data_IF_076285410073
#
_entry.id   IF_076285410073
#
_cell.length_a   1.000
_cell.length_b   1.000
_cell.length_c   1.000
_cell.angle_alpha   90.00
_cell.angle_beta   90.00
_cell.angle_gamma   90.00
#
_symmetry.space_group_name_H-M   'P 1'
#
loop_
_entity.id
_entity.type
_entity.pdbx_description
1 polymer ?
#
# COMPACT_ATOMS: atom_id res chain seq x y z
N UNK A 1 1.13 -1.75 -22.75
CA UNK A 1 0.73 -2.63 -21.81
C UNK A 1 -0.99 -2.04 -22.26
N UNK A 2 -2.01 -2.41 -21.46
CA UNK A 2 -3.24 -2.21 -21.43
C UNK A 2 -3.99 -2.48 -22.47
N UNK A 3 -4.50 -3.42 -23.08
CA UNK A 3 -4.99 -3.96 -24.46
C UNK A 3 -6.71 -3.96 -24.43
N UNK A 4 -7.20 -3.60 -22.82
CA UNK A 4 -8.68 -3.50 -23.21
C UNK A 4 -8.52 -2.72 -21.53
N UNK A 5 -9.80 -1.61 -21.73
CA UNK A 5 -9.47 -0.67 -20.07
C UNK A 5 -11.67 -1.67 -19.94
N UNK A 6 -11.55 -2.07 -18.97
CA UNK A 6 -12.85 -2.30 -18.64
C UNK A 6 -13.18 -1.42 -16.91
N UNK A 7 -13.88 -0.54 -17.01
CA UNK A 7 -14.36 0.44 -16.13
C UNK A 7 -15.61 0.14 -15.99
N UNK A 8 -15.51 -0.11 -14.22
CA UNK A 8 -16.71 -0.68 -13.36
C UNK A 8 -17.03 0.42 -12.42
N UNK A 9 -18.09 1.15 -12.55
CA UNK A 9 -18.48 1.78 -10.76
C UNK A 9 -18.89 0.73 -9.84
N UNK A 10 -18.10 0.55 -8.79
CA UNK A 10 -18.46 0.23 -7.52
C UNK A 10 -18.28 0.41 -6.05
N UNK A 11 -19.02 -0.04 -5.26
CA UNK A 11 -18.99 0.59 -3.93
C UNK A 11 -18.13 -0.43 -3.50
N UNK A 12 -17.11 -0.27 -2.72
CA UNK A 12 -16.24 -1.46 -1.88
C UNK A 12 -16.56 -0.82 -0.39
N UNK A 13 -16.84 -2.20 0.33
CA UNK A 13 -16.38 -1.80 1.70
C UNK A 13 -15.28 -1.06 2.49
N UNK A 14 -14.79 -0.90 3.53
CA UNK A 14 -13.88 0.08 4.03
C UNK A 14 -12.99 -1.07 4.25
N UNK A 15 -11.62 -1.32 4.24
CA UNK A 15 -10.74 -1.83 4.72
C UNK A 15 -9.81 -1.30 5.30
N UNK A 16 -8.82 -1.93 6.36
CA UNK A 16 -7.88 -1.46 7.14
C UNK A 16 -6.22 -2.28 6.12
N UNK A 17 -4.97 -1.37 6.44
CA UNK A 17 -3.77 -1.65 5.76
C UNK A 17 -2.80 -1.27 6.83
N UNK A 18 -1.96 -1.80 6.55
CA UNK A 18 -0.28 -1.79 7.17
C UNK A 18 0.88 -1.55 6.42
N UNK A 19 1.51 -0.62 6.36
CA UNK A 19 3.12 -0.75 5.47
C UNK A 19 3.73 0.50 5.74
N UNK A 20 4.69 0.65 4.87
CA UNK A 20 5.20 1.90 4.79
C UNK A 20 4.62 3.33 4.00
N UNK A 21 4.62 4.32 4.89
CA UNK A 21 3.93 5.51 4.43
C UNK A 21 5.13 6.55 3.94
N UNK A 22 5.46 6.64 2.95
CA UNK A 22 6.32 8.17 2.21
C UNK A 22 5.69 9.31 1.95
N UNK A 23 5.70 10.84 2.59
CA UNK A 23 5.13 11.96 2.38
C UNK A 23 5.71 12.65 1.53
N UNK A 24 4.76 13.54 0.55
CA UNK A 24 5.41 14.77 -0.15
C UNK A 24 6.29 14.06 -0.79
N UNK A 25 6.37 13.02 -2.11
CA UNK A 25 6.99 12.32 -2.77
C UNK A 25 6.98 12.51 -4.15
N UNK A 26 7.74 12.81 -5.09
CA UNK A 26 7.55 12.52 -6.56
C UNK A 26 7.34 11.07 -6.83
N UNK A 27 6.36 11.35 -7.66
CA UNK A 27 5.25 9.87 -8.07
C UNK A 27 6.70 8.83 -8.66
N UNK A 28 7.85 8.83 -8.77
CA UNK A 28 8.92 8.52 -9.10
C UNK A 28 9.71 7.58 -7.80
N UNK A 29 9.13 8.24 -7.03
CA UNK A 29 9.85 7.67 -5.60
C UNK A 29 9.01 6.54 -5.11
N UNK A 30 8.01 6.06 -5.56
CA UNK A 30 6.49 4.80 -4.99
C UNK A 30 7.59 3.80 -5.16
N UNK A 31 8.34 3.32 -5.63
CA UNK A 31 8.91 1.75 -5.33
C UNK A 31 9.82 1.65 -4.05
N UNK A 32 10.30 3.37 -3.67
CA UNK A 32 11.29 2.82 -2.69
C UNK A 32 10.41 2.88 -1.29
N UNK A 33 8.99 3.38 -1.11
CA UNK A 33 8.25 2.00 -0.21
C UNK A 33 8.23 1.16 0.16
N UNK A 34 7.82 0.08 -0.96
CA UNK A 34 8.05 -1.45 -1.25
C UNK A 34 10.05 -1.57 -0.97
N UNK A 35 10.53 -0.98 -1.34
CA UNK A 35 12.14 -1.42 -1.19
C UNK A 35 12.14 -1.21 0.75
N UNK A 36 11.50 -0.03 0.85
CA UNK A 36 11.90 -0.14 2.42
C UNK A 36 10.94 -1.23 3.71
N UNK A 37 9.59 -1.61 2.99
CA UNK A 37 8.65 -2.46 3.50
C UNK A 37 9.63 -3.48 3.50
N UNK A 38 10.20 -4.38 2.60
CA UNK A 38 10.62 -5.48 1.77
C UNK A 38 12.41 -5.53 2.96
N UNK A 39 12.50 -4.46 2.92
CA UNK A 39 13.73 -4.45 3.90
C UNK A 39 14.18 -5.24 5.13
N UNK A 40 12.87 -4.97 5.69
CA UNK A 40 12.67 -4.93 7.25
C UNK A 40 11.27 -6.37 7.42
N UNK A 41 10.69 -6.83 6.39
CA UNK A 41 9.82 -7.58 6.77
C UNK A 41 9.49 -8.75 4.95
N UNK A 42 9.40 -9.88 5.43
CA UNK A 42 9.49 -11.32 4.58
C UNK A 42 7.89 -11.00 4.01
N UNK A 43 7.50 -11.35 2.64
CA UNK A 43 6.67 -11.48 2.11
C UNK A 43 5.39 -12.57 2.82
N UNK A 44 5.61 -13.32 3.26
CA UNK A 44 5.33 -14.73 3.71
C UNK A 44 4.72 -13.74 5.34
N UNK A 45 5.09 -13.28 6.08
CA UNK A 45 5.35 -12.27 6.86
C UNK A 45 3.82 -11.41 6.82
N UNK A 46 3.63 -10.36 5.79
CA UNK A 46 3.04 -9.46 5.77
C UNK A 46 1.51 -10.28 4.91
N UNK A 47 1.72 -11.26 4.34
CA UNK A 47 0.63 -11.79 3.52
C UNK A 47 -0.24 -12.33 4.89
N UNK A 48 0.31 -12.82 5.66
CA UNK A 48 0.15 -13.53 7.01
C UNK A 48 -1.12 -12.68 7.91
N UNK A 49 -0.75 -10.73 7.30
CA UNK A 49 -1.54 -10.54 8.49
C UNK A 49 -3.54 -9.79 7.79
N UNK A 50 -3.34 -10.42 6.85
CA UNK A 50 -4.73 -10.69 6.36
C UNK A 50 -4.81 -11.43 5.32
N UNK A 51 -5.59 -10.93 3.92
CA UNK A 51 -6.04 -11.97 2.78
C UNK A 51 -5.55 -12.28 2.08
N UNK A 52 -3.95 -11.15 2.25
CA UNK A 52 -2.50 -11.87 1.43
C UNK A 52 -2.85 -10.53 0.38
N UNK A 53 -2.89 -9.63 0.65
CA UNK A 53 -3.62 -8.65 -0.34
C UNK A 53 -2.70 -7.40 -0.26
N UNK A 54 -2.04 -7.02 -1.46
CA UNK A 54 -1.31 -5.72 -1.05
C UNK A 54 -1.43 -4.91 -1.92
N UNK A 55 -1.59 -3.51 -1.43
CA UNK A 55 -2.07 -2.58 -2.08
C UNK A 55 -0.86 -1.01 -2.08
N UNK A 56 -0.85 -0.64 -3.08
CA UNK A 56 0.12 0.90 -3.21
C UNK A 56 -1.37 2.04 -3.03
N UNK A 57 -0.94 2.72 -1.96
CA UNK A 57 -2.41 3.71 -1.75
C UNK A 57 -1.89 5.30 -2.01
N UNK A 58 -2.19 5.73 -2.92
CA UNK A 58 -1.76 7.20 -3.16
C UNK A 58 -3.01 8.18 -2.72
N UNK A 59 -2.36 8.93 -2.07
CA UNK A 59 -3.57 10.06 -1.35
C UNK A 59 -2.93 11.23 -1.29
N UNK A 60 -3.29 12.64 -0.92
CA UNK A 60 -2.81 13.90 -0.71
C UNK A 60 -2.04 14.56 -1.99
N UNK A 61 -2.44 14.22 -2.76
CA UNK A 61 -1.77 14.42 -4.34
C UNK A 61 -1.98 15.96 -4.65
N UNK A 62 -1.13 16.56 -4.54
CA UNK A 62 -1.08 17.79 -5.02
C UNK A 62 -0.36 18.27 -6.34
N UNK A 63 -0.14 19.61 -6.84
CA UNK A 63 0.71 20.14 -8.01
C UNK A 63 1.74 19.52 -7.93
N UNK A 64 2.38 19.49 -9.52
CA UNK A 64 3.47 18.44 -9.91
C UNK A 64 3.92 16.87 -9.19
N UNK A 65 2.75 16.33 -9.39
CA UNK A 65 2.91 14.94 -8.81
C UNK A 65 3.54 14.37 -7.86
N UNK A 66 3.36 15.67 -6.67
CA UNK A 66 3.88 15.39 -5.08
C UNK A 66 3.04 14.46 -4.62
N UNK A 67 2.78 13.41 -3.76
CA UNK A 67 1.81 12.66 -3.40
C UNK A 67 2.08 12.01 -2.03
N UNK A 68 1.58 11.92 -1.23
CA UNK A 68 1.64 11.01 -0.30
C UNK A 68 1.00 9.10 -0.75
N UNK A 69 2.34 8.69 -0.40
CA UNK A 69 2.00 7.20 -1.09
C UNK A 69 2.73 6.25 -0.20
N UNK A 70 1.62 4.81 0.07
CA UNK A 70 1.66 4.10 1.10
C UNK A 70 1.89 2.43 0.52
N UNK A 71 3.09 1.39 0.52
CA UNK A 71 3.15 0.34 0.68
C UNK A 71 2.44 -0.31 1.06
N UNK A 72 1.33 -1.15 1.37
CA UNK A 72 1.31 -1.81 2.43
C UNK A 72 0.35 -3.25 1.69
N UNK A 73 -0.04 -3.86 3.25
CA UNK A 73 -0.78 -5.06 2.81
C UNK A 73 -2.08 -5.00 3.73
N UNK A 74 -3.28 -5.45 3.34
CA UNK A 74 -4.13 -5.66 4.10
C UNK A 74 -3.82 -6.52 5.75
N UNK A 75 -4.72 -5.74 6.14
CA UNK A 75 -4.87 -6.03 7.69
C UNK A 75 -6.08 -6.47 8.03
N UNK A 76 -6.32 -8.20 8.77
CA UNK A 76 -7.56 -8.19 9.73
C UNK A 76 -7.58 -8.86 11.29
N UNK A 77 -5.86 -8.97 11.53
CA UNK A 77 -5.15 -8.79 12.70
C UNK A 77 -4.48 -7.96 12.84
N UNK A 78 -5.04 -6.52 13.75
CA UNK A 78 -4.67 -5.43 14.17
C UNK A 78 -3.17 -5.46 15.20
N UNK A 79 -3.47 -6.66 15.91
CA UNK A 79 -2.49 -6.53 17.22
C UNK A 79 -1.23 -7.01 16.58
N UNK A 80 -1.50 -8.58 15.53
CA UNK A 80 -0.33 -8.80 14.92
C UNK A 80 1.14 -7.94 13.84
N UNK A 81 -0.08 -6.99 13.56
CA UNK A 81 0.28 -5.36 12.43
C UNK A 81 0.97 -4.53 13.59
N UNK A 82 0.44 -4.24 14.80
CA UNK A 82 1.37 -3.35 15.44
C UNK A 82 2.51 -3.90 16.08
N UNK A 83 2.62 -5.56 16.61
CA UNK A 83 3.67 -6.10 16.86
C UNK A 83 4.77 -6.06 15.74
N UNK A 84 4.36 -6.04 14.51
CA UNK A 84 5.64 -5.77 13.47
C UNK A 84 6.45 -4.66 13.47
N UNK A 85 5.57 -3.50 13.96
CA UNK A 85 6.18 -2.31 14.19
C UNK A 85 5.19 -0.99 13.21
#
# INVERSE_FOLDING_TARGET
GGKNMDIKIQKKPAFTVAGVLLEAIDNSQCPSAWEQLYANHSFESLESMGRGQSFGLCSDVKEGEIINYMAAYDVTDKTKAEELG
#
